data_IF_103867070219
#
_entry.id   IF_103867070219
#
_cell.length_a   1.000
_cell.length_b   1.000
_cell.length_c   1.000
_cell.angle_alpha   90.00
_cell.angle_beta   90.00
_cell.angle_gamma   90.00
#
_symmetry.space_group_name_H-M   'P 1'
#
loop_
_entity.id
_entity.type
_entity.pdbx_description
1 polymer ?
#
# COMPACT_ATOMS: atom_id res chain seq x y z
N UNK A 1 13.19 -17.82 9.87
CA UNK A 1 12.31 -18.50 9.61
C UNK A 1 13.29 -19.93 8.59
N UNK A 2 13.53 -19.80 7.56
CA UNK A 2 14.75 -19.99 6.84
C UNK A 2 15.44 -21.44 7.57
N UNK A 3 15.89 -21.34 8.42
CA UNK A 3 17.14 -21.99 9.14
C UNK A 3 15.97 -23.17 9.70
N UNK A 4 14.84 -23.20 10.35
CA UNK A 4 13.97 -23.42 10.78
C UNK A 4 13.56 -24.47 9.82
N UNK A 5 13.04 -24.20 8.93
CA UNK A 5 12.73 -24.79 7.56
C UNK A 5 13.53 -25.71 6.91
N UNK A 6 14.62 -25.74 7.00
CA UNK A 6 16.05 -26.69 7.02
C UNK A 6 15.99 -27.28 7.82
N UNK A 7 15.60 -27.50 8.89
CA UNK A 7 15.49 -28.26 10.21
C UNK A 7 14.50 -29.03 9.58
N UNK A 8 13.52 -28.51 9.81
CA UNK A 8 11.87 -29.50 9.41
C UNK A 8 12.21 -30.46 8.26
N UNK A 9 13.08 -30.17 6.93
CA UNK A 9 13.33 -30.76 5.99
C UNK A 9 14.27 -32.20 6.70
N UNK A 10 15.36 -31.93 7.64
CA UNK A 10 16.47 -32.87 7.93
C UNK A 10 15.80 -33.68 8.77
N UNK A 11 14.69 -33.09 9.65
CA UNK A 11 14.16 -34.26 10.55
C UNK A 11 13.35 -34.68 9.92
N UNK A 12 12.88 -34.65 8.36
CA UNK A 12 11.32 -35.43 7.74
C UNK A 12 10.16 -35.02 9.04
N UNK A 13 9.82 -33.74 9.16
CA UNK A 13 9.03 -33.14 10.14
C UNK A 13 7.66 -33.74 9.26
N UNK A 14 6.69 -34.33 9.86
CA UNK A 14 5.57 -34.88 9.88
C UNK A 14 4.20 -34.22 10.20
N UNK A 15 4.29 -33.09 10.23
CA UNK A 15 2.95 -32.54 11.14
C UNK A 15 2.72 -31.38 9.64
N UNK A 16 1.62 -30.91 9.50
CA UNK A 16 1.65 -29.77 8.77
C UNK A 16 2.21 -28.57 8.72
N UNK A 17 2.46 -28.30 7.67
CA UNK A 17 3.30 -26.90 7.84
C UNK A 17 3.03 -25.74 6.81
N UNK A 18 3.60 -24.65 7.08
CA UNK A 18 2.09 -23.40 6.29
C UNK A 18 3.55 -22.60 6.19
N UNK A 19 3.96 -21.95 4.66
CA UNK A 19 5.14 -21.14 5.18
C UNK A 19 4.44 -19.91 4.29
N UNK A 20 3.74 -18.61 5.47
CA UNK A 20 3.39 -17.64 5.00
C UNK A 20 4.59 -16.58 5.17
N UNK A 21 4.33 -15.94 3.20
CA UNK A 21 4.88 -15.30 3.49
C UNK A 21 4.76 -13.36 3.08
N UNK A 22 5.47 -12.55 3.90
CA UNK A 22 4.82 -11.21 4.38
C UNK A 22 5.77 -10.57 3.25
N UNK A 23 5.59 -9.73 1.99
CA UNK A 23 6.65 -9.18 1.32
C UNK A 23 7.29 -9.91 -0.09
N UNK A 24 7.43 -9.08 -0.88
CA UNK A 24 7.59 -9.05 -2.33
C UNK A 24 8.85 -9.86 -2.72
N UNK A 25 9.58 -10.17 -1.73
CA UNK A 25 11.50 -10.67 -2.23
C UNK A 25 11.83 -12.28 -2.31
N UNK A 26 10.86 -13.16 -1.74
CA UNK A 26 11.38 -14.30 -1.66
C UNK A 26 11.36 -15.29 -2.86
N UNK A 27 10.40 -14.83 -4.14
CA UNK A 27 10.93 -15.37 -5.36
C UNK A 27 12.38 -15.38 -6.08
N UNK A 28 12.44 -14.16 -6.19
CA UNK A 28 14.16 -13.66 -6.08
C UNK A 28 15.13 -14.17 -5.57
N UNK A 29 14.73 -14.37 -3.92
CA UNK A 29 15.70 -15.08 -3.14
C UNK A 29 15.82 -16.34 -3.71
N UNK A 30 14.91 -16.94 -4.26
CA UNK A 30 14.96 -18.57 -4.64
C UNK A 30 15.29 -18.26 -5.95
N UNK A 31 15.56 -17.98 -7.12
CA UNK A 31 15.77 -17.30 -7.94
C UNK A 31 17.37 -17.31 -8.20
N UNK A 32 17.84 -16.29 -7.12
CA UNK A 32 19.52 -16.24 -6.77
C UNK A 32 19.98 -17.11 -5.82
N UNK A 33 19.68 -18.07 -5.68
CA UNK A 33 20.07 -19.50 -4.54
C UNK A 33 19.92 -18.89 -3.18
N UNK A 34 19.74 -17.66 -2.87
CA UNK A 34 19.71 -17.17 -1.55
C UNK A 34 19.27 -18.23 -0.65
N UNK A 35 17.62 -18.65 -1.31
CA UNK A 35 16.93 -20.06 -0.96
C UNK A 35 16.95 -21.01 -1.48
N UNK A 36 16.96 -21.85 -0.92
CA UNK A 36 16.83 -23.34 -1.92
C UNK A 36 15.32 -23.43 -1.83
N UNK A 37 14.97 -23.98 -3.27
CA UNK A 37 13.53 -24.42 -3.70
C UNK A 37 13.30 -25.57 -3.03
N UNK A 38 13.96 -26.74 -2.91
CA UNK A 38 13.24 -27.66 -2.12
C UNK A 38 13.36 -27.80 -0.87
N UNK A 39 13.75 -26.61 0.05
CA UNK A 39 13.82 -26.37 1.09
C UNK A 39 12.25 -25.23 1.74
N UNK A 40 11.77 -24.37 0.42
CA UNK A 40 10.61 -24.11 0.46
C UNK A 40 9.57 -24.94 0.05
N UNK A 41 9.80 -25.68 -0.97
CA UNK A 41 8.81 -26.78 -1.45
C UNK A 41 8.34 -27.85 -0.67
N UNK A 42 9.60 -28.63 0.35
CA UNK A 42 9.10 -28.94 1.59
C UNK A 42 7.93 -28.33 2.57
N UNK A 43 7.23 -27.48 2.34
CA UNK A 43 6.08 -27.15 3.21
C UNK A 43 5.34 -27.27 2.57
N UNK A 44 4.10 -27.83 2.99
CA UNK A 44 2.80 -28.08 2.48
C UNK A 44 1.70 -27.42 1.80
N UNK A 45 2.47 -25.88 2.51
CA UNK A 45 1.79 -24.71 1.79
C UNK A 45 2.99 -23.60 1.49
N UNK A 46 2.88 -23.00 0.57
CA UNK A 46 3.46 -21.19 0.73
C UNK A 46 2.94 -20.56 0.24
N UNK A 47 1.99 -19.74 1.12
CA UNK A 47 1.06 -18.56 1.12
C UNK A 47 2.23 -17.49 0.84
N UNK A 48 1.69 -16.62 -0.20
CA UNK A 48 2.02 -15.69 -1.01
C UNK A 48 1.12 -14.61 -1.17
N UNK A 49 1.24 -13.38 -1.21
CA UNK A 49 0.24 -12.32 -1.35
C UNK A 49 -0.53 -12.13 -2.75
N UNK A 50 0.23 -12.32 -3.66
CA UNK A 50 0.11 -11.47 -5.23
C UNK A 50 0.09 -12.82 -6.22
N UNK A 51 -0.47 -12.68 -7.34
CA UNK A 51 0.10 -13.57 -8.68
C UNK A 51 1.30 -13.91 -9.03
N UNK A 52 1.48 -12.50 -8.96
CA UNK A 52 3.11 -12.32 -9.28
C UNK A 52 4.17 -12.97 -8.87
N UNK A 53 3.88 -13.10 -7.42
CA UNK A 53 4.52 -14.18 -6.11
C UNK A 53 4.56 -15.45 -6.50
N UNK A 54 3.19 -15.74 -6.94
CA UNK A 54 2.98 -17.47 -6.98
C UNK A 54 4.02 -17.17 -8.97
N UNK A 55 4.00 -16.68 -9.95
CA UNK A 55 4.61 -16.85 -11.44
C UNK A 55 6.32 -17.07 -10.49
N UNK A 56 6.84 -15.90 -9.60
CA UNK A 56 8.12 -16.24 -9.38
C UNK A 56 8.23 -17.38 -8.86
N UNK A 57 7.97 -17.71 -8.12
CA UNK A 57 7.93 -18.96 -6.95
C UNK A 57 7.65 -20.41 -7.92
N UNK A 58 6.91 -20.30 -9.19
CA UNK A 58 6.36 -21.85 -9.90
C UNK A 58 7.72 -21.90 -11.19
N UNK A 59 8.05 -20.23 -11.59
CA UNK A 59 9.36 -20.52 -12.20
C UNK A 59 10.43 -20.83 -11.81
N UNK A 60 10.22 -20.93 -10.34
CA UNK A 60 11.66 -21.43 -9.84
C UNK A 60 11.61 -23.21 -9.19
N UNK A 61 10.19 -23.91 -10.06
CA UNK A 61 10.20 -25.37 -9.37
C UNK A 61 9.03 -25.23 -8.65
N UNK A 62 8.58 -24.29 -7.37
CA UNK A 62 7.80 -24.72 -6.43
C UNK A 62 6.58 -24.88 -6.64
N UNK A 63 6.10 -26.14 -6.37
CA UNK A 63 4.61 -26.46 -6.85
C UNK A 63 3.40 -25.82 -5.66
N UNK A 64 3.78 -26.17 -4.45
CA UNK A 64 2.99 -25.75 -3.21
C UNK A 64 2.75 -24.55 -3.33
N UNK A 65 2.27 -23.49 -3.88
CA UNK A 65 2.28 -21.80 -4.06
C UNK A 65 0.65 -21.73 -3.95
N UNK A 66 -0.01 -20.85 -3.12
CA UNK A 66 -1.20 -20.47 -2.99
C UNK A 66 -1.30 -19.17 -2.79
N UNK A 67 -2.13 -18.45 -3.44
CA UNK A 67 -2.37 -16.79 -3.34
C UNK A 67 -3.20 -16.56 -1.99
N UNK A 68 -3.10 -15.51 -0.84
CA UNK A 68 -3.45 -14.90 0.18
C UNK A 68 -3.46 -14.03 0.04
N UNK A 69 -4.44 -12.71 -0.66
CA UNK A 69 -4.23 -11.16 -0.31
C UNK A 69 -4.00 -10.94 1.50
N UNK A 70 -3.19 -9.92 1.47
CA UNK A 70 -3.40 -9.02 2.59
C UNK A 70 -5.16 -9.08 3.16
N UNK A 71 -5.11 -8.30 4.30
CA UNK A 71 -6.44 -8.65 4.90
C UNK A 71 -6.18 -7.90 6.11
N UNK A 72 -7.82 -7.51 6.75
CA UNK A 72 -7.65 -6.75 7.94
C UNK A 72 -8.98 -7.48 8.67
N UNK A 73 -9.28 -7.06 9.80
CA UNK A 73 -10.83 -7.42 10.13
C UNK A 73 -11.30 -5.15 10.23
N UNK A 74 -12.19 -5.41 9.42
CA UNK A 74 -13.09 -4.73 8.89
C UNK A 74 -14.17 -4.58 9.67
N UNK A 75 -14.41 -3.73 10.83
CA UNK A 75 -15.53 -3.60 11.75
C UNK A 75 -16.25 -2.12 11.34
N UNK A 76 -15.47 -1.44 11.01
CA UNK A 76 -15.51 -0.02 10.99
C UNK A 76 -15.67 0.71 9.87
N UNK A 77 -16.33 1.39 9.12
CA UNK A 77 -16.15 2.71 7.87
C UNK A 77 -16.30 3.73 8.41
N UNK A 78 -15.31 5.13 7.89
CA UNK A 78 -15.88 6.36 8.43
C UNK A 78 -16.80 6.78 7.25
N UNK A 79 -17.64 7.17 7.84
CA UNK A 79 -18.39 8.16 7.29
C UNK A 79 -18.33 8.88 6.23
N UNK A 80 -18.10 9.02 4.87
CA UNK A 80 -17.19 9.71 4.02
C UNK A 80 -18.88 10.72 3.34
N UNK A 81 -19.91 10.51 3.76
CA UNK A 81 -20.67 11.14 3.52
C UNK A 81 -20.54 13.11 2.76
N UNK A 82 -20.32 13.77 4.00
CA UNK A 82 -19.91 15.35 3.67
C UNK A 82 -19.04 15.66 3.16
N UNK A 83 -17.84 14.85 2.84
CA UNK A 83 -16.86 14.79 2.02
C UNK A 83 -17.11 14.67 0.91
N UNK A 84 -17.94 13.90 0.27
CA UNK A 84 -18.43 13.33 -0.82
C UNK A 84 -19.21 14.25 -1.22
N UNK A 85 -20.25 15.75 -0.36
CA UNK A 85 -20.94 16.15 -0.68
C UNK A 85 -20.51 17.75 -1.08
N UNK A 86 -19.07 17.77 -0.41
CA UNK A 86 -17.84 19.04 -0.48
C UNK A 86 -17.51 18.42 -2.33
N UNK A 87 -17.31 17.63 -2.73
CA UNK A 87 -16.55 17.15 -4.00
C UNK A 87 -18.08 17.45 -4.85
N UNK A 88 -19.12 17.31 -4.71
CA UNK A 88 -20.06 17.93 -5.63
C UNK A 88 -20.76 19.16 -5.59
N UNK A 89 -19.96 19.86 -5.05
CA UNK A 89 -20.13 21.33 -5.07
C UNK A 89 -18.16 22.08 -5.66
N UNK A 90 -17.75 22.82 -5.97
CA UNK A 90 -17.14 23.28 -5.83
C UNK A 90 -16.14 24.19 -4.80
N UNK A 91 -15.09 23.06 -4.57
CA UNK A 91 -14.34 22.99 -3.63
C UNK A 91 -13.31 24.38 -3.26
N UNK A 92 -13.90 24.84 -2.27
CA UNK A 92 -13.57 26.38 -1.98
C UNK A 92 -12.29 26.27 -1.11
N UNK A 93 -11.62 24.97 -0.54
CA UNK A 93 -10.45 24.70 0.54
C UNK A 93 -9.58 23.87 0.11
N UNK A 94 -8.36 24.13 0.13
CA UNK A 94 -7.19 22.96 -0.30
C UNK A 94 -7.21 21.92 -0.14
N UNK A 95 -6.78 21.16 -1.27
CA UNK A 95 -6.99 19.62 -1.17
C UNK A 95 -5.74 19.08 -0.27
N UNK A 96 -6.17 18.16 0.21
CA UNK A 96 -5.53 17.88 1.39
C UNK A 96 -4.90 15.79 0.88
N UNK A 97 -3.93 16.06 0.86
CA UNK A 97 -3.04 15.15 0.42
C UNK A 97 -2.77 14.42 1.76
N UNK A 98 -2.24 13.40 2.32
CA UNK A 98 -1.98 12.41 3.31
C UNK A 98 -0.77 11.30 2.46
N UNK A 99 0.42 10.92 3.03
CA UNK A 99 1.49 9.91 2.91
C UNK A 99 1.26 9.22 4.12
N UNK A 100 1.40 7.43 4.00
CA UNK A 100 0.80 6.73 5.19
C UNK A 100 2.14 5.44 5.03
N UNK A 101 3.33 5.67 5.53
CA UNK A 101 4.32 4.57 5.81
C UNK A 101 5.15 5.31 6.04
N UNK A 102 6.36 3.69 6.37
CA UNK A 102 7.50 4.50 6.48
C UNK A 102 8.41 5.33 5.58
N UNK A 103 8.57 6.53 6.45
CA UNK A 103 9.46 7.76 5.75
C UNK A 103 10.85 7.29 5.59
N UNK A 104 10.96 7.20 3.99
CA UNK A 104 12.34 6.99 3.42
C UNK A 104 12.17 6.95 1.99
N UNK A 105 13.51 7.33 1.47
CA UNK A 105 13.72 7.54 0.10
C UNK A 105 12.74 6.41 -0.98
N UNK A 106 12.41 4.84 -0.77
CA UNK A 106 12.26 4.08 -1.53
C UNK A 106 10.97 3.79 -1.68
N UNK A 107 10.36 4.75 -0.25
CA UNK A 107 8.38 4.90 -0.42
C UNK A 107 7.79 6.27 -1.17
N UNK A 108 8.81 6.72 -1.64
CA UNK A 108 8.93 8.03 -2.60
C UNK A 108 8.78 9.47 -2.34
N UNK A 109 9.07 9.12 -1.08
CA UNK A 109 8.98 11.04 -0.36
C UNK A 109 10.02 11.67 -0.91
N UNK A 110 11.20 11.54 -1.82
CA UNK A 110 11.33 12.73 -2.41
C UNK A 110 10.99 12.87 -3.59
N UNK A 111 10.14 12.35 -3.93
CA UNK A 111 9.25 12.22 -5.25
C UNK A 111 7.71 12.99 -5.31
N UNK A 112 7.57 13.01 -4.00
CA UNK A 112 6.22 13.71 -3.27
C UNK A 112 6.86 15.28 -2.71
N UNK A 113 8.35 15.54 -2.08
CA UNK A 113 8.70 16.73 -1.67
C UNK A 113 8.88 17.34 -3.12
N UNK A 114 9.53 16.84 -3.96
CA UNK A 114 9.81 17.33 -5.25
C UNK A 114 8.36 17.80 -5.96
N UNK A 115 7.90 17.54 -6.39
CA UNK A 115 6.86 17.34 -6.52
C UNK A 115 5.36 18.79 -6.01
N UNK A 116 5.86 18.46 -4.57
CA UNK A 116 5.18 19.57 -3.80
C UNK A 116 5.94 21.01 -4.29
N UNK A 117 7.69 20.76 -4.57
CA UNK A 117 7.86 22.20 -4.90
C UNK A 117 7.65 22.29 -6.28
N UNK A 118 7.58 22.00 -7.15
CA UNK A 118 7.11 22.21 -8.37
C UNK A 118 5.61 22.89 -8.66
N UNK A 119 4.70 21.95 -7.72
CA UNK A 119 3.80 22.94 -7.37
C UNK A 119 3.48 24.36 -7.11
N UNK A 120 4.26 24.46 -5.81
CA UNK A 120 4.04 25.59 -5.48
C UNK A 120 5.16 26.47 -6.16
N UNK A 121 6.34 26.73 -7.08
CA UNK A 121 6.67 27.39 -8.41
C UNK A 121 5.64 27.63 -9.21
N UNK A 122 4.70 26.89 -9.69
CA UNK A 122 3.66 27.27 -11.07
C UNK A 122 2.50 27.67 -10.06
N UNK A 123 2.24 28.12 -8.97
CA UNK A 123 1.17 29.38 -8.21
C UNK A 123 0.19 28.17 -7.41
N UNK A 124 0.59 26.88 -7.25
CA UNK A 124 -0.74 26.01 -6.54
C UNK A 124 -0.36 26.21 -4.89
N UNK A 125 0.38 26.94 -4.61
CA UNK A 125 0.82 26.56 -2.77
C UNK A 125 -0.16 27.01 -1.90
N UNK A 126 -1.47 27.48 -2.08
CA UNK A 126 -2.41 27.74 -1.32
C UNK A 126 -3.52 26.30 -1.62
N UNK A 127 -3.33 25.81 -2.62
CA UNK A 127 -4.41 24.97 -3.33
C UNK A 127 -4.34 23.90 -2.65
N UNK A 128 -3.17 23.36 -2.16
CA UNK A 128 -2.99 21.63 -1.35
C UNK A 128 -2.50 22.31 0.11
N UNK A 129 -2.65 20.73 0.43
CA UNK A 129 -1.76 20.33 1.66
C UNK A 129 -1.10 19.14 1.34
N UNK A 130 -0.14 18.73 2.15
CA UNK A 130 0.50 17.48 1.94
C UNK A 130 0.90 16.91 3.75
N UNK A 131 0.35 15.91 4.59
CA UNK A 131 0.60 15.12 5.30
C UNK A 131 1.31 14.05 5.51
N UNK A 132 2.60 13.73 6.24
CA UNK A 132 3.25 12.68 6.15
C UNK A 132 3.12 12.05 7.87
N UNK A 133 2.75 10.93 7.52
CA UNK A 133 2.72 10.19 8.69
C UNK A 133 3.75 8.81 8.63
N UNK A 134 3.90 8.92 9.50
CA UNK A 134 4.93 7.01 9.79
C UNK A 134 6.25 7.23 10.50
N UNK A 135 6.63 6.37 11.16
CA UNK A 135 8.24 6.52 11.83
C UNK A 135 9.34 6.57 10.44
N UNK A 136 10.34 7.93 10.63
CA UNK A 136 11.24 8.22 9.74
C UNK A 136 12.23 7.52 9.89
N UNK A 137 13.46 6.45 8.33
CA UNK A 137 14.17 5.98 8.99
C UNK A 137 15.39 6.76 9.08
N UNK A 138 15.93 6.27 10.64
CA UNK A 138 16.88 7.06 10.86
C UNK A 138 18.06 8.11 9.81
N UNK A 139 18.57 7.02 9.09
CA UNK A 139 19.62 7.50 8.03
C UNK A 139 18.73 8.61 6.75
N UNK A 140 17.83 9.01 6.86
CA UNK A 140 16.83 9.64 6.08
C UNK A 140 16.00 10.74 6.71
N UNK A 141 16.32 10.63 8.18
CA UNK A 141 15.40 11.86 9.20
C UNK A 141 16.02 13.33 8.44
N UNK A 142 17.44 13.50 8.69
CA UNK A 142 18.45 14.79 8.72
C UNK A 142 17.63 15.23 7.35
N UNK A 143 17.79 14.53 6.42
CA UNK A 143 17.90 15.08 5.20
C UNK A 143 16.44 15.19 4.92
N UNK A 144 15.23 14.28 5.10
CA UNK A 144 13.89 14.27 5.17
C UNK A 144 13.22 15.94 5.85
N UNK A 145 13.62 16.13 6.47
CA UNK A 145 13.36 17.28 7.93
C UNK A 145 14.07 19.10 6.75
N UNK A 146 15.36 18.39 6.08
CA UNK A 146 16.06 19.48 5.61
C UNK A 146 15.10 20.27 3.92
N UNK A 147 14.53 18.74 3.93
CA UNK A 147 13.60 19.22 2.01
C UNK A 147 12.33 19.78 2.65
N UNK A 148 11.69 19.48 3.66
CA UNK A 148 10.75 19.94 4.47
C UNK A 148 10.68 21.38 4.68
N UNK A 149 11.53 21.50 5.29
CA UNK A 149 11.58 23.66 6.08
C UNK A 149 11.17 24.42 4.76
N UNK A 150 11.60 24.71 3.69
CA UNK A 150 11.00 25.82 2.54
C UNK A 150 9.42 25.15 2.41
N UNK A 151 8.78 24.61 2.63
CA UNK A 151 7.57 24.02 2.30
C UNK A 151 6.52 23.85 3.32
N UNK A 152 6.12 25.53 3.63
CA UNK A 152 4.80 25.67 4.51
C UNK A 152 3.58 24.82 4.29
N UNK A 153 3.05 23.96 3.26
CA UNK A 153 2.66 23.53 3.00
C UNK A 153 2.34 22.08 3.28
N UNK A 154 3.60 21.60 3.98
CA UNK A 154 3.75 20.00 3.99
C UNK A 154 4.60 20.17 4.53
N UNK A 155 3.70 18.49 5.55
CA UNK A 155 4.00 18.79 6.95
C UNK A 155 4.16 17.39 7.46
N UNK A 156 5.21 17.03 8.79
CA UNK A 156 5.08 16.26 9.11
C UNK A 156 4.35 15.64 10.68
N UNK A 157 3.40 14.60 10.22
CA UNK A 157 2.37 14.90 11.75
C UNK A 157 2.98 13.49 13.06
N UNK A 158 4.24 13.07 12.39
CA UNK A 158 4.31 11.73 13.01
C UNK A 158 3.55 10.38 13.26
N UNK A 159 2.93 9.68 14.00
CA UNK A 159 1.92 8.27 13.96
C UNK A 159 0.82 8.64 13.70
N UNK A 160 0.41 8.04 12.52
CA UNK A 160 -1.48 7.73 12.82
C UNK A 160 -1.80 6.55 13.29
N UNK A 161 -2.34 6.07 14.28
CA UNK A 161 -2.98 4.86 14.77
C UNK A 161 -4.11 4.51 14.34
N UNK A 162 -3.67 3.21 13.21
CA UNK A 162 -5.25 2.77 12.72
C UNK A 162 -5.71 1.76 13.72
N UNK A 163 -5.52 1.24 14.47
CA UNK A 163 -6.44 0.19 15.32
C UNK A 163 -7.15 0.38 16.31
N UNK A 164 -8.16 2.38 15.61
CA UNK A 164 -9.56 2.25 16.11
C UNK A 164 -10.02 2.97 15.14
N UNK A 165 -11.46 3.07 15.35
CA UNK A 165 -12.07 3.84 14.50
C UNK A 165 -12.11 5.44 14.20
N UNK A 166 -11.09 6.00 15.66
CA UNK A 166 -10.58 7.73 15.66
C UNK A 166 -9.22 8.15 14.51
N UNK A 167 -8.82 6.98 14.52
CA UNK A 167 -7.74 7.08 13.52
C UNK A 167 -8.23 6.90 11.55
N UNK A 168 -9.32 5.67 11.46
CA UNK A 168 -9.45 5.62 10.20
C UNK A 168 -10.63 6.90 10.03
N UNK A 169 -11.30 7.64 10.83
CA UNK A 169 -11.74 8.84 11.37
C UNK A 169 -11.21 9.85 10.57
N UNK A 170 -9.70 10.41 11.13
CA UNK A 170 -8.92 11.19 10.88
C UNK A 170 -8.39 11.15 9.38
N UNK A 171 -8.04 9.55 9.30
CA UNK A 171 -7.58 9.20 7.99
C UNK A 171 -8.57 9.65 6.91
N UNK A 172 -10.04 9.07 7.16
CA UNK A 172 -10.82 9.29 5.53
C UNK A 172 -11.15 10.85 5.49
N UNK A 173 -10.45 11.93 6.67
CA UNK A 173 -10.61 13.74 6.11
C UNK A 173 -9.99 13.83 4.93
N UNK A 174 -8.69 13.03 4.64
CA UNK A 174 -7.65 13.61 3.64
C UNK A 174 -8.58 13.32 2.16
N UNK A 175 -8.38 13.85 1.20
CA UNK A 175 -8.87 13.58 -0.18
C UNK A 175 -7.75 12.63 -0.65
N UNK A 176 -6.70 12.69 -1.10
CA UNK A 176 -6.07 11.62 -1.94
C UNK A 176 -4.79 11.04 -1.03
N UNK A 177 -4.00 9.97 -1.12
CA UNK A 177 -3.23 8.94 -0.90
C UNK A 177 -1.88 9.25 -1.65
N UNK A 178 -0.97 9.72 -1.24
CA UNK A 178 0.34 9.49 -2.28
C UNK A 178 1.17 8.55 -1.58
N UNK A 179 1.60 6.99 -2.31
CA UNK A 179 2.04 6.55 -2.59
C UNK A 179 2.94 6.09 -3.64
N UNK A 180 3.81 6.57 -3.78
CA UNK A 180 4.88 6.46 -4.86
C UNK A 180 5.97 5.69 -5.09
N UNK A 181 5.75 4.29 -4.46
CA UNK A 181 6.87 3.60 -3.86
C UNK A 181 7.56 3.04 -4.85
N UNK A 182 8.47 2.35 -4.27
CA UNK A 182 9.46 1.51 -5.20
C UNK A 182 10.46 0.58 -4.49
N UNK A 183 9.76 0.76 -3.45
CA UNK A 183 10.38 -0.45 -2.49
C UNK A 183 9.99 -2.01 -2.97
N UNK A 184 11.49 -2.84 -3.20
CA UNK A 184 11.80 -3.93 -3.66
C UNK A 184 10.90 -5.05 -2.86
N UNK A 185 10.78 -4.61 -1.53
CA UNK A 185 10.27 -5.86 -0.38
C UNK A 185 8.07 -5.24 -0.44
N UNK A 186 8.16 -4.67 -1.73
CA UNK A 186 6.64 -4.30 -1.18
C UNK A 186 6.03 -5.83 -1.77
N UNK A 187 5.01 -6.20 -1.15
CA UNK A 187 3.89 -7.60 -1.17
C UNK A 187 2.79 -6.63 -1.66
N UNK A 188 1.63 -6.89 -0.91
CA UNK A 188 0.63 -5.84 -0.72
C UNK A 188 0.69 -5.64 0.52
N UNK A 189 0.82 -4.33 0.24
CA UNK A 189 1.12 -2.53 1.09
C UNK A 189 -0.51 -2.69 2.23
N UNK A 190 0.09 -3.28 2.99
CA UNK A 190 -1.64 -3.05 3.92
C UNK A 190 -1.95 -1.58 4.29
N UNK A 191 -0.99 -0.29 3.74
CA UNK A 191 -1.92 1.09 3.67
C UNK A 191 -3.20 0.88 1.87
N UNK A 192 -3.12 0.01 1.43
CA UNK A 192 -3.86 0.19 0.27
C UNK A 192 -5.38 -0.28 1.33
N UNK A 193 -5.58 -1.42 1.94
CA UNK A 193 -6.52 -1.82 2.59
C UNK A 193 -7.00 -0.48 3.63
N UNK A 194 -6.16 0.51 4.25
CA UNK A 194 -6.37 1.86 5.33
C UNK A 194 -7.26 2.45 4.39
N UNK A 195 -6.50 2.88 3.09
CA UNK A 195 -6.79 3.57 2.43
C UNK A 195 -8.45 3.68 1.74
N UNK A 196 -8.71 1.85 1.79
CA UNK A 196 -10.00 2.20 0.96
C UNK A 196 -11.35 1.53 1.80
N UNK A 197 -10.41 1.62 3.43
CA UNK A 197 -11.42 1.54 4.42
C UNK A 197 -11.63 2.72 4.68
N UNK A 198 -10.71 4.07 4.29
CA UNK A 198 -11.67 5.53 4.67
C UNK A 198 -11.52 6.29 3.68
N UNK A 199 -12.00 5.62 2.64
CA UNK A 199 -12.17 5.67 1.23
C UNK A 199 -11.57 6.94 0.19
N UNK A 200 -10.49 6.67 0.68
CA UNK A 200 -9.57 7.82 -0.22
C UNK A 200 -9.10 6.74 -1.38
N UNK A 201 -9.17 7.64 -2.62
CA UNK A 201 -8.10 7.23 -4.02
C UNK A 201 -6.80 7.48 -3.81
N UNK A 202 -6.01 6.84 -4.19
CA UNK A 202 -4.32 7.15 -4.66
C UNK A 202 -4.00 7.27 -5.54
N UNK A 203 -2.52 8.14 -5.41
CA UNK A 203 -1.97 8.42 -6.46
C UNK A 203 -0.40 7.34 -6.39
N UNK A 204 -0.76 6.44 -6.89
CA UNK A 204 0.80 5.32 -6.67
C UNK A 204 1.78 5.00 -8.11
N UNK A 205 2.46 4.39 -7.68
CA UNK A 205 3.20 3.81 -8.73
C UNK A 205 3.09 2.81 -9.45
N UNK A 206 3.11 2.33 -10.78
CA UNK A 206 3.04 1.27 -11.55
C UNK A 206 4.30 0.39 -10.82
N UNK A 207 4.32 -0.16 -10.02
CA UNK A 207 5.39 -1.02 -9.43
C UNK A 207 4.80 -2.20 -8.73
N UNK A 208 5.70 -3.24 -9.49
CA UNK A 208 5.18 -4.82 -8.58
C UNK A 208 4.02 -5.23 -8.36
N UNK A 209 3.21 -4.90 -7.61
CA UNK A 209 2.45 -6.00 -7.69
C UNK A 209 0.49 -4.59 -7.64
N UNK A 210 0.93 -3.31 -7.20
CA UNK A 210 0.23 -2.25 -7.21
C UNK A 210 -1.37 -2.47 -7.95
N UNK A 211 -0.84 -3.05 -9.41
CA UNK A 211 -2.38 -3.11 -10.42
C UNK A 211 -2.71 -3.94 -10.48
N UNK A 212 -2.34 -4.94 -9.30
CA UNK A 212 -3.06 -6.32 -8.84
C UNK A 212 -4.69 -5.88 -7.91
N UNK A 213 -4.00 -4.81 -6.83
CA UNK A 213 -4.77 -4.67 -5.68
C UNK A 213 -5.43 -3.52 -5.93
N UNK A 214 -5.40 -2.48 -6.93
CA UNK A 214 -5.94 -1.21 -7.00
C UNK A 214 -6.18 -1.08 -7.89
N UNK A 215 -7.05 -0.15 -9.08
CA UNK A 215 -7.42 0.03 -10.29
C UNK A 215 -7.60 1.47 -10.49
N UNK A 216 -7.26 1.63 -12.02
CA UNK A 216 -7.13 2.73 -12.82
C UNK A 216 -8.11 3.45 -12.55
N UNK A 217 -8.47 4.96 -12.40
CA UNK A 217 -9.80 5.61 -12.06
C UNK A 217 -11.07 5.52 -11.18
N UNK A 218 -10.54 4.02 -10.32
CA UNK A 218 -11.47 3.78 -9.35
C UNK A 218 -11.10 3.80 -7.86
N UNK A 219 -9.95 3.40 -7.66
CA UNK A 219 -9.39 3.26 -6.64
C UNK A 219 -7.90 4.24 -6.17
N UNK A 220 -7.45 3.83 -7.28
CA UNK A 220 -6.00 4.89 -8.09
C UNK A 220 -5.77 5.29 -9.10
N UNK A 221 -4.98 6.26 -9.66
CA UNK A 221 -4.09 6.93 -10.62
C UNK A 221 -2.82 6.29 -10.34
N UNK A 222 -2.42 5.73 -11.39
CA UNK A 222 -1.08 5.26 -11.61
C UNK A 222 0.05 6.10 -12.65
N UNK A 223 1.00 6.11 -11.90
CA UNK A 223 2.05 6.97 -12.27
C UNK A 223 3.51 5.77 -12.71
N UNK A 224 4.41 5.84 -13.60
CA UNK A 224 6.08 5.35 -13.68
C UNK A 224 6.37 5.35 -12.71
N UNK A 225 7.34 4.72 -11.85
CA UNK A 225 8.46 4.89 -10.54
C UNK A 225 9.53 5.70 -11.16
N UNK A 226 9.82 6.33 -10.42
CA UNK A 226 11.04 7.52 -10.44
C UNK A 226 10.14 9.09 -11.54
N UNK A 227 8.88 8.69 -11.44
CA UNK A 227 8.82 9.68 -12.68
C UNK A 227 7.95 11.26 -11.64
N UNK A 228 8.69 12.01 -10.83
CA UNK A 228 8.11 12.83 -10.38
C UNK A 228 7.16 14.09 -11.34
N UNK A 229 7.77 14.39 -12.78
CA UNK A 229 6.56 14.63 -13.76
C UNK A 229 5.13 14.39 -13.66
N UNK A 230 5.20 12.88 -13.71
CA UNK A 230 3.94 12.82 -13.58
C UNK A 230 3.10 12.67 -12.45
N UNK A 231 3.99 12.42 -11.41
CA UNK A 231 3.45 13.03 -9.99
C UNK A 231 2.56 14.51 -10.29
N UNK A 232 3.73 14.87 -10.40
CA UNK A 232 3.12 16.81 -10.51
C UNK A 232 1.82 16.65 -10.88
N UNK A 233 1.77 16.11 -12.22
CA UNK A 233 0.72 16.06 -13.26
C UNK A 233 -0.90 15.74 -12.82
N UNK A 234 -0.54 14.51 -12.13
CA UNK A 234 -1.78 13.78 -11.88
C UNK A 234 -2.43 14.60 -10.46
N UNK A 235 -1.44 14.97 -9.44
CA UNK A 235 -1.61 15.94 -8.28
C UNK A 235 -2.89 17.36 -8.66
N UNK A 236 -1.79 17.95 -9.76
CA UNK A 236 -1.95 19.26 -10.68
C UNK A 236 -3.41 19.17 -11.21
N UNK A 237 -3.91 18.02 -11.69
CA UNK A 237 -5.10 17.61 -12.20
C UNK A 237 -6.23 17.18 -11.16
N UNK A 238 -5.34 16.55 -10.05
CA UNK A 238 -6.27 16.27 -8.57
C UNK A 238 -7.24 17.66 -8.04
N UNK A 239 -6.42 18.73 -8.13
CA UNK A 239 -6.04 20.15 -7.46
C UNK A 239 -7.22 21.02 -8.51
N UNK A 240 -7.15 20.54 -9.85
CA UNK A 240 -7.93 21.37 -11.38
C UNK A 240 -9.47 20.65 -11.06
N UNK A 241 -9.39 19.45 -10.34
CA UNK A 241 -10.69 19.10 -10.35
C UNK A 241 -11.28 17.98 -11.58
N UNK A 242 -10.12 17.40 -12.39
CA UNK A 242 -10.03 16.65 -13.41
C UNK A 242 -10.25 15.53 -13.10
N UNK A 243 -10.79 14.87 -11.73
CA UNK A 243 -10.93 13.75 -11.50
C UNK A 243 -12.29 13.53 -10.65
N UNK A 244 -13.77 12.54 -10.94
CA UNK A 244 -14.45 12.69 -9.70
C UNK A 244 -13.71 11.54 -7.98
N UNK A 245 -13.31 12.56 -7.57
CA UNK A 245 -12.55 12.45 -5.97
C UNK A 245 -13.55 11.32 -5.11
N UNK A 246 -14.95 12.31 -5.71
CA UNK A 246 -16.21 11.67 -4.65
C UNK A 246 -16.75 9.82 -4.92
N UNK A 247 -16.77 9.99 -6.48
CA UNK A 247 -17.14 8.52 -7.21
C UNK A 247 -15.84 7.58 -6.56
N UNK A 248 -14.80 7.95 -6.65
CA UNK A 248 -13.32 7.20 -6.69
C UNK A 248 -13.52 6.97 -5.16
N UNK A 249 -13.95 7.48 -3.93
CA UNK A 249 -13.89 7.32 -2.69
C UNK A 249 -14.84 6.44 -2.24
N UNK A 250 -15.96 6.63 -2.93
CA UNK A 250 -17.45 4.92 -2.78
C UNK A 250 -16.80 3.70 -3.16
N UNK A 251 -15.86 4.35 -4.32
CA UNK A 251 -15.15 2.83 -4.51
C UNK A 251 -14.09 2.19 -4.01
N UNK A 252 -13.63 2.68 -3.36
CA UNK A 252 -12.36 2.71 -2.16
C UNK A 252 -12.92 1.83 -1.35
N UNK A 253 -14.07 2.43 -0.70
CA UNK A 253 -15.30 1.53 0.38
C UNK A 253 -15.71 0.30 -0.20
N UNK A 254 -16.49 0.52 -0.88
CA UNK A 254 -17.16 -0.90 -1.66
C UNK A 254 -15.87 -1.46 -1.81
N UNK A 255 -14.80 -1.29 -2.21
CA UNK A 255 -13.70 -2.54 -2.56
C UNK A 255 -13.31 -3.35 -1.16
N UNK A 256 -13.23 -2.33 -0.09
CA UNK A 256 -12.01 -2.51 1.09
C UNK A 256 -12.88 -3.81 1.58
N UNK A 257 -14.27 -4.17 1.40
CA UNK A 257 -14.97 -5.41 2.11
C UNK A 257 -14.41 -6.57 1.74
N UNK A 258 -13.59 -6.42 0.13
CA UNK A 258 -12.59 -7.86 -0.37
C UNK A 258 -11.71 -8.43 0.69
N UNK A 259 -11.06 -7.35 1.12
CA UNK A 259 -10.12 -7.33 1.96
C UNK A 259 -10.75 -7.70 3.19
N UNK A 260 -11.68 -7.56 3.95
CA UNK A 260 -11.69 -8.16 4.93
C UNK A 260 -11.50 -9.74 5.43
N UNK A 261 -11.09 -9.78 7.02
CA UNK A 261 -10.88 -11.34 7.15
C UNK A 261 -11.95 -12.03 7.09
N UNK A 262 -13.03 -11.89 7.49
CA UNK A 262 -14.12 -12.94 6.97
C UNK A 262 -14.65 -13.25 5.68
N UNK A 263 -14.03 -12.56 4.68
CA UNK A 263 -14.05 -12.53 3.73
C UNK A 263 -12.88 -13.79 2.84
N UNK A 264 -11.90 -13.64 3.41
CA UNK A 264 -10.16 -13.89 2.85
C UNK A 264 -9.89 -14.76 3.93
N UNK A 265 -10.49 -15.41 5.13
CA UNK A 265 -10.01 -16.57 5.54
C UNK A 265 -11.25 -17.29 6.11
N UNK A 266 -11.85 -18.22 5.08
CA UNK A 266 -12.94 -18.78 5.13
C UNK A 266 -12.87 -20.18 5.38
N UNK A 267 -13.89 -20.52 6.12
CA UNK A 267 -13.64 -21.80 6.15
C UNK A 267 -13.37 -23.10 5.62
N UNK A 268 -13.86 -23.20 3.48
CA UNK A 268 -13.20 -23.88 2.63
C UNK A 268 -11.45 -23.86 3.21
N UNK A 269 -11.21 -22.53 2.45
CA UNK A 269 -9.57 -22.15 2.71
C UNK A 269 -9.01 -22.93 4.28
N UNK A 270 -9.80 -22.80 5.41
CA UNK A 270 -9.02 -23.21 6.60
C UNK A 270 -9.34 -25.16 6.08
N UNK A 271 -10.15 -25.82 5.96
CA UNK A 271 -10.36 -26.81 5.45
C UNK A 271 -8.89 -27.36 4.71
N UNK A 272 -8.95 -26.50 3.38
CA UNK A 272 -7.75 -26.56 2.24
C UNK A 272 -6.75 -26.90 3.15
N UNK A 273 -6.22 -25.86 4.20
CA UNK A 273 -4.58 -25.39 4.62
C UNK A 273 -4.53 -26.97 6.14
N UNK A 274 -6.02 -27.77 6.01
CA UNK A 274 -5.92 -28.59 7.29
C UNK A 274 -6.22 -28.12 8.65
N UNK A 275 -6.27 -27.05 8.68
CA UNK A 275 -6.51 -25.78 9.90
C UNK A 275 -7.60 -26.08 10.77
N UNK A 276 -9.04 -26.49 9.84
CA UNK A 276 -10.35 -26.78 10.15
C UNK A 276 -10.58 -28.08 9.94
#
# INVERSE_FOLDING_TARGET
MYPMMKLMKKVKWKQPTIHWVIGGTLGEKVKNGIFDKDIIGYMDWTIVESNLMIQQLTDCGVKNVFQLPNFKPITYYPNIKERINEWKKEITRPLRFVFLSRIMKEKGCDDIIEAARRLNATGFKDKYTIDFYGKIAETYKTDFFQKLEPLQNVNYRGFLNLQNEKGYDKLSQYDLMLFPTYWKGEGFAGVFIDALISGIPMIVTDWAHNRQFMTEGETALFIPVHNVPALYDKMKKCIEGCYDIGKMALKCQQNAETYNVDKVITKSLLKKLKLA
#
